data_IF_782465706918
#
_entry.id   IF_782465706918
#
_cell.length_a   1.000
_cell.length_b   1.000
_cell.length_c   1.000
_cell.angle_alpha   90.00
_cell.angle_beta   90.00
_cell.angle_gamma   90.00
#
_symmetry.space_group_name_H-M   'P 1'
#
loop_
_entity.id
_entity.type
_entity.pdbx_description
1 polymer ?
#
# COMPACT_ATOMS: atom_id res chain seq x y z
N UNK A 1 17.93 -84.09 -55.42
CA UNK A 1 17.62 -83.12 -56.15
C UNK A 1 17.35 -81.70 -54.71
N UNK A 2 17.94 -80.44 -54.51
CA UNK A 2 18.14 -80.19 -53.46
C UNK A 2 17.07 -79.50 -53.06
N UNK A 3 16.66 -79.87 -51.79
CA UNK A 3 16.19 -78.82 -50.47
C UNK A 3 14.82 -77.80 -51.02
N UNK A 4 13.88 -78.23 -50.90
CA UNK A 4 12.41 -77.16 -50.94
C UNK A 4 12.00 -76.69 -49.02
N UNK A 5 13.17 -77.87 -48.25
CA UNK A 5 12.36 -77.83 -47.05
C UNK A 5 12.96 -76.61 -45.92
N UNK A 6 14.21 -75.63 -46.52
CA UNK A 6 14.67 -74.93 -45.74
C UNK A 6 14.14 -73.41 -45.91
N UNK A 7 13.42 -73.43 -47.35
CA UNK A 7 12.95 -72.08 -47.52
C UNK A 7 11.50 -71.61 -47.01
N UNK A 8 10.78 -72.93 -46.48
CA UNK A 8 9.72 -72.81 -45.87
C UNK A 8 9.92 -72.30 -43.92
N UNK A 9 11.02 -72.50 -43.48
CA UNK A 9 11.05 -72.27 -42.36
C UNK A 9 11.83 -70.83 -41.89
N UNK A 10 11.97 -70.24 -43.51
CA UNK A 10 12.50 -68.56 -42.52
C UNK A 10 10.96 -67.60 -43.01
N UNK A 11 10.00 -68.28 -43.46
CA UNK A 11 8.54 -66.92 -42.93
C UNK A 11 8.19 -66.67 -41.63
N UNK A 12 8.62 -67.72 -40.89
CA UNK A 12 7.96 -66.82 -39.11
C UNK A 12 8.93 -66.37 -38.30
N UNK A 13 9.93 -66.13 -38.66
CA UNK A 13 10.66 -65.41 -37.69
C UNK A 13 11.71 -64.18 -38.14
N UNK A 14 10.71 -63.33 -38.44
CA UNK A 14 10.84 -61.74 -38.01
C UNK A 14 10.13 -60.88 -37.58
N UNK A 15 10.63 -60.63 -36.40
CA UNK A 15 10.14 -59.80 -35.20
C UNK A 15 9.65 -58.16 -35.80
N UNK A 16 8.80 -58.38 -36.27
CA UNK A 16 8.29 -56.65 -36.94
C UNK A 16 8.36 -56.12 -35.26
N UNK A 17 9.42 -54.94 -36.01
CA UNK A 17 10.36 -54.21 -35.23
C UNK A 17 9.53 -52.43 -34.84
N UNK A 18 8.37 -53.32 -33.86
CA UNK A 18 7.65 -51.94 -33.43
C UNK A 18 8.32 -50.82 -33.35
N UNK A 19 8.15 -49.55 -33.78
CA UNK A 19 8.19 -48.03 -33.06
C UNK A 19 7.56 -47.72 -32.41
N UNK A 20 7.36 -48.29 -31.27
CA UNK A 20 6.33 -48.08 -29.70
C UNK A 20 7.47 -47.61 -28.56
N UNK A 21 8.62 -47.54 -29.04
CA UNK A 21 9.83 -47.54 -28.02
C UNK A 21 9.45 -46.26 -28.35
N UNK A 22 9.88 -45.70 -29.45
CA UNK A 22 10.27 -43.73 -29.96
C UNK A 22 9.05 -42.94 -29.87
N UNK A 23 7.73 -43.28 -29.52
CA UNK A 23 6.43 -42.97 -29.44
C UNK A 23 6.68 -42.45 -28.14
N UNK A 24 6.82 -43.53 -27.02
CA UNK A 24 7.02 -43.50 -25.91
C UNK A 24 7.53 -42.65 -25.34
N UNK A 25 9.11 -42.36 -26.24
CA UNK A 25 10.07 -41.28 -25.17
C UNK A 25 10.02 -40.07 -25.72
N UNK A 26 9.46 -39.51 -27.07
CA UNK A 26 8.80 -38.81 -27.67
C UNK A 26 7.67 -37.89 -26.39
N UNK A 27 7.40 -38.54 -26.25
CA UNK A 27 6.03 -38.41 -24.80
C UNK A 27 6.16 -38.16 -23.45
N UNK A 28 7.14 -38.61 -23.24
CA UNK A 28 8.06 -38.39 -21.75
C UNK A 28 8.85 -37.41 -21.42
N UNK A 29 9.27 -36.91 -22.71
CA UNK A 29 10.07 -35.57 -23.02
C UNK A 29 8.71 -34.15 -23.37
N UNK A 30 7.74 -34.54 -23.98
CA UNK A 30 6.96 -33.54 -24.07
C UNK A 30 6.16 -32.91 -22.82
N UNK A 31 5.81 -33.92 -22.28
CA UNK A 31 5.16 -33.99 -20.72
C UNK A 31 6.15 -33.46 -19.54
N UNK A 32 7.85 -33.81 -19.58
CA UNK A 32 8.62 -33.05 -18.48
C UNK A 32 8.93 -31.85 -19.25
N UNK A 33 8.90 -31.24 -20.66
CA UNK A 33 9.18 -29.88 -20.82
C UNK A 33 8.04 -28.85 -20.60
N UNK A 34 6.34 -29.39 -20.43
CA UNK A 34 5.31 -28.97 -19.86
C UNK A 34 5.30 -28.68 -18.13
N UNK A 35 5.88 -29.92 -17.80
CA UNK A 35 5.94 -29.70 -15.87
C UNK A 35 7.18 -28.31 -15.76
N UNK A 36 7.95 -28.83 -16.16
CA UNK A 36 9.47 -27.75 -16.15
C UNK A 36 9.17 -26.30 -16.76
N UNK A 37 8.33 -25.93 -17.87
CA UNK A 37 7.69 -24.64 -18.15
C UNK A 37 6.78 -24.24 -17.20
N UNK A 38 5.70 -25.15 -16.80
CA UNK A 38 4.91 -24.51 -15.18
C UNK A 38 5.75 -24.22 -14.12
N UNK A 39 6.58 -25.08 -13.84
CA UNK A 39 7.36 -24.05 -12.32
C UNK A 39 8.15 -23.30 -12.53
N UNK A 40 8.75 -22.77 -13.98
CA UNK A 40 9.45 -21.88 -14.09
C UNK A 40 8.57 -20.51 -14.64
N UNK A 41 7.73 -20.76 -15.21
CA UNK A 41 6.67 -19.50 -15.21
C UNK A 41 5.85 -19.42 -14.13
N UNK A 42 5.03 -20.46 -13.66
CA UNK A 42 4.72 -20.32 -12.01
C UNK A 42 5.23 -19.57 -10.99
N UNK A 43 6.46 -18.93 -11.51
CA UNK A 43 7.28 -17.91 -10.44
C UNK A 43 6.24 -16.72 -10.08
N UNK A 44 5.52 -16.85 -9.03
CA UNK A 44 5.07 -15.87 -8.34
C UNK A 44 5.78 -14.89 -8.34
N UNK A 45 5.59 -13.32 -9.10
CA UNK A 45 6.16 -12.30 -8.09
C UNK A 45 6.29 -12.39 -6.51
N UNK A 46 7.14 -12.59 -5.71
CA UNK A 46 7.06 -12.07 -4.48
C UNK A 46 6.59 -10.51 -4.84
N UNK A 47 5.17 -10.11 -4.06
CA UNK A 47 4.81 -9.08 -3.94
C UNK A 47 6.06 -8.76 -3.18
N UNK A 48 6.70 -7.64 -3.27
CA UNK A 48 7.62 -6.92 -2.18
C UNK A 48 6.53 -6.33 -1.14
N UNK A 49 6.31 -7.00 -0.16
CA UNK A 49 5.57 -6.59 0.92
C UNK A 49 6.13 -5.85 1.49
N UNK A 50 6.22 -4.00 1.02
CA UNK A 50 6.53 -3.17 1.99
C UNK A 50 5.71 -3.39 2.89
N UNK A 51 5.75 -3.89 3.89
CA UNK A 51 5.04 -3.65 5.05
C UNK A 51 4.74 -2.15 5.31
N UNK A 52 3.33 -1.99 5.55
CA UNK A 52 3.16 -0.44 5.58
C UNK A 52 3.12 0.09 6.67
N UNK A 53 4.40 -0.21 8.07
CA UNK A 53 4.98 0.26 9.08
C UNK A 53 4.66 1.34 8.97
N UNK A 54 3.58 2.07 9.79
CA UNK A 54 2.93 2.91 10.49
C UNK A 54 4.24 3.48 11.25
N UNK A 55 4.79 4.99 10.22
CA UNK A 55 6.12 5.92 11.14
C UNK A 55 5.73 5.47 12.57
N UNK A 56 6.89 5.45 13.49
CA UNK A 56 7.15 5.72 14.64
C UNK A 56 8.01 6.61 15.21
N UNK A 57 7.35 7.56 15.99
CA UNK A 57 8.57 8.28 16.00
C UNK A 57 9.64 7.74 17.75
N UNK A 58 9.45 6.61 17.96
CA UNK A 58 10.12 6.00 18.73
C UNK A 58 9.70 6.85 20.62
N UNK A 59 9.21 7.65 20.97
CA UNK A 59 8.54 8.29 22.08
C UNK A 59 6.84 8.39 22.07
N UNK A 60 6.61 8.25 23.43
CA UNK A 60 5.29 8.70 23.24
C UNK A 60 4.75 10.10 23.38
N UNK A 61 4.19 10.73 23.17
CA UNK A 61 3.62 12.07 23.07
C UNK A 61 2.42 12.38 24.21
N UNK A 62 3.18 13.48 25.26
CA UNK A 62 1.87 13.64 26.12
C UNK A 62 2.11 15.07 25.54
N UNK A 63 0.49 15.75 24.94
CA UNK A 63 0.31 16.98 24.87
C UNK A 63 -0.43 17.96 25.81
N UNK A 64 0.07 19.14 26.30
CA UNK A 64 -0.90 20.25 27.13
C UNK A 64 -1.91 20.08 26.88
N UNK A 65 -2.68 20.12 28.28
CA UNK A 65 -4.01 20.21 28.00
C UNK A 65 -4.66 21.78 28.18
N UNK A 66 -3.83 22.71 28.30
CA UNK A 66 -4.11 24.49 28.04
C UNK A 66 -3.51 24.41 26.60
N UNK A 67 -2.15 24.23 26.83
CA UNK A 67 -1.72 24.66 25.46
C UNK A 67 -2.52 24.65 24.23
N UNK A 68 -2.67 25.37 23.22
CA UNK A 68 -2.74 24.70 21.54
C UNK A 68 -1.63 24.68 20.86
N UNK A 69 -1.35 23.39 20.30
CA UNK A 69 -0.55 23.56 19.39
C UNK A 69 -1.40 23.41 18.00
N UNK A 70 -1.18 24.76 17.08
CA UNK A 70 -1.60 24.78 15.98
C UNK A 70 -0.41 23.83 15.23
N UNK A 71 -1.10 23.85 13.71
CA UNK A 71 -0.73 23.28 12.68
C UNK A 71 0.35 24.18 11.85
N UNK A 72 1.91 23.31 11.89
CA UNK A 72 2.90 24.03 11.38
C UNK A 72 2.23 24.19 9.69
N UNK A 73 2.71 25.23 9.00
CA UNK A 73 2.51 25.15 7.70
C UNK A 73 3.73 24.66 6.84
N UNK A 74 4.11 23.49 6.18
CA UNK A 74 5.04 22.96 5.08
C UNK A 74 4.69 22.82 3.90
N UNK A 75 5.73 23.05 2.82
CA UNK A 75 5.38 22.87 1.50
C UNK A 75 5.52 20.86 1.23
N UNK A 76 4.39 20.88 0.31
CA UNK A 76 4.78 19.23 0.19
C UNK A 76 5.01 19.36 -1.45
N UNK A 77 5.04 18.37 -1.79
CA UNK A 77 5.66 18.32 -3.47
C UNK A 77 5.14 16.95 -3.76
N UNK A 78 4.54 16.93 -5.42
CA UNK A 78 4.56 15.44 -6.41
C UNK A 78 5.73 15.35 -6.55
N UNK A 79 6.18 13.89 -7.18
CA UNK A 79 6.91 13.43 -7.49
C UNK A 79 6.70 12.08 -7.96
N UNK A 80 7.11 11.74 -9.52
CA UNK A 80 6.80 10.28 -9.60
C UNK A 80 5.50 9.55 -9.24
N UNK A 81 4.51 10.31 -9.10
CA UNK A 81 2.99 9.66 -8.91
C UNK A 81 2.97 9.74 -7.63
N UNK A 82 3.54 10.25 -6.86
CA UNK A 82 3.43 10.18 -5.08
C UNK A 82 3.59 11.60 -4.98
N UNK A 83 2.62 12.35 -3.58
CA UNK A 83 2.67 12.99 -2.95
C UNK A 83 4.28 12.96 -2.01
N UNK A 84 4.64 13.61 -1.72
CA UNK A 84 6.11 13.53 -0.67
C UNK A 84 5.15 14.81 0.78
N UNK A 85 4.30 14.34 1.50
CA UNK A 85 3.47 14.96 2.63
C UNK A 85 4.56 15.96 3.00
N UNK A 86 5.44 15.19 3.85
CA UNK A 86 6.43 15.91 4.92
C UNK A 86 7.57 14.76 5.02
N UNK A 87 8.63 14.85 5.53
CA UNK A 87 9.48 13.77 6.17
C UNK A 87 8.87 13.68 7.94
N UNK A 88 9.21 12.19 8.85
CA UNK A 88 9.56 11.83 10.14
C UNK A 88 10.57 12.61 10.40
N UNK A 89 10.94 12.97 10.03
CA UNK A 89 12.32 14.18 10.99
C UNK A 89 11.09 15.24 11.67
N UNK A 90 10.55 16.31 10.12
CA UNK A 90 9.85 17.50 10.40
C UNK A 90 8.53 16.91 11.28
N UNK A 91 7.68 15.82 11.00
CA UNK A 91 7.07 15.55 12.33
C UNK A 91 7.44 15.54 13.51
N UNK A 92 8.46 14.68 13.77
CA UNK A 92 9.31 14.82 14.69
C UNK A 92 9.81 16.22 16.04
N UNK A 93 9.88 17.19 14.96
CA UNK A 93 10.26 18.40 15.44
C UNK A 93 9.11 19.17 15.60
N UNK A 94 7.84 19.44 14.65
CA UNK A 94 7.06 20.49 14.71
C UNK A 94 5.74 19.37 15.44
N UNK A 95 5.50 18.47 15.39
CA UNK A 95 4.51 17.90 15.89
C UNK A 95 3.37 17.43 15.27
N UNK A 96 2.90 18.65 14.54
CA UNK A 96 1.59 18.75 14.17
C UNK A 96 1.81 19.80 12.56
N UNK A 97 1.94 18.93 11.75
CA UNK A 97 2.10 19.63 10.60
C UNK A 97 0.76 19.94 9.60
N UNK A 98 1.07 20.81 8.69
CA UNK A 98 -0.38 20.97 7.40
C UNK A 98 0.52 20.99 6.01
N UNK A 99 0.38 20.40 5.00
CA UNK A 99 0.35 20.61 3.51
C UNK A 99 -0.26 20.94 3.17
N UNK A 100 -0.50 21.42 1.08
CA UNK A 100 -1.66 20.88 1.12
C UNK A 100 -1.22 20.78 -0.50
N UNK A 101 -1.52 19.50 -1.14
CA UNK A 101 -1.30 18.50 -2.11
C UNK A 101 -2.30 19.49 -3.60
N UNK A 102 -1.15 19.67 -4.46
CA UNK A 102 -1.50 20.28 -5.72
C UNK A 102 -1.14 20.01 -6.85
N UNK A 103 -2.06 19.00 -7.41
CA UNK A 103 -2.18 18.83 -8.71
C UNK A 103 -3.33 18.42 -9.73
N UNK A 104 -3.49 18.31 -10.65
CA UNK A 104 -4.49 18.44 -11.67
C UNK A 104 -5.83 18.66 -11.56
N UNK A 105 -5.74 20.09 -11.29
CA UNK A 105 -6.48 21.28 -10.83
C UNK A 105 -7.17 21.10 -9.67
N UNK A 106 -6.67 20.13 -8.84
CA UNK A 106 -7.21 20.06 -7.25
C UNK A 106 -6.01 20.29 -6.20
N UNK A 107 -6.70 21.04 -5.10
CA UNK A 107 -6.11 21.04 -3.60
C UNK A 107 -6.90 20.21 -2.87
N UNK A 108 -6.06 19.32 -2.21
CA UNK A 108 -6.35 18.64 -0.98
C UNK A 108 -5.32 19.47 0.47
N UNK A 109 -5.74 19.56 1.40
CA UNK A 109 -5.46 20.05 2.25
C UNK A 109 -5.36 18.56 3.37
N UNK A 110 -3.58 18.35 3.80
CA UNK A 110 -3.16 17.21 4.28
C UNK A 110 -2.43 17.98 5.75
N UNK A 111 -2.52 17.07 6.64
CA UNK A 111 -2.12 16.79 7.89
C UNK A 111 -1.42 15.56 8.51
N UNK A 112 -0.17 15.73 9.13
CA UNK A 112 0.77 14.82 9.36
C UNK A 112 1.10 14.88 11.16
N UNK A 113 0.73 14.41 12.14
CA UNK A 113 1.04 14.64 13.34
C UNK A 113 1.28 13.16 14.04
N UNK A 114 1.65 13.58 15.68
CA UNK A 114 2.02 12.28 16.23
C UNK A 114 0.68 11.82 16.92
N UNK A 115 0.25 10.76 17.37
CA UNK A 115 -0.65 10.47 18.19
C UNK A 115 0.46 10.19 19.41
N UNK A 116 -0.38 10.39 20.57
CA UNK A 116 -0.32 9.62 21.96
C UNK A 116 0.71 8.25 22.45
N UNK A 117 0.53 7.23 21.42
CA UNK A 117 1.45 6.17 21.46
C UNK A 117 2.58 6.52 20.59
N UNK A 118 2.80 7.77 20.19
CA UNK A 118 4.33 7.83 19.09
C UNK A 118 4.05 7.35 18.10
N UNK A 119 3.20 7.25 16.98
CA UNK A 119 2.66 6.72 15.98
C UNK A 119 2.12 7.82 14.84
N UNK A 120 2.95 7.88 13.68
CA UNK A 120 2.52 9.02 12.85
C UNK A 120 1.33 8.84 12.23
N UNK A 121 0.53 9.72 12.21
CA UNK A 121 -1.05 9.61 11.67
C UNK A 121 -0.88 10.64 10.68
N UNK A 122 -1.26 10.40 9.55
CA UNK A 122 -1.63 11.28 8.03
C UNK A 122 -2.91 11.20 8.17
N UNK A 123 -3.47 12.26 7.45
CA UNK A 123 -5.11 12.59 7.16
C UNK A 123 -5.50 13.37 6.29
N UNK A 124 -6.76 13.53 5.58
CA UNK A 124 -7.39 14.61 4.73
C UNK A 124 -7.27 15.80 6.06
N UNK A 125 -6.88 17.14 6.37
CA UNK A 125 -7.20 18.11 7.35
C UNK A 125 -8.09 18.78 6.73
N UNK A 126 -9.72 18.04 6.59
CA UNK A 126 -10.81 19.01 6.08
C UNK A 126 -11.90 18.31 7.16
N UNK A 127 -12.38 19.60 7.30
CA UNK A 127 -13.71 18.73 8.21
C UNK A 127 -14.68 19.05 7.52
N UNK A 128 -15.33 17.96 6.84
CA UNK A 128 -16.53 18.22 5.59
C UNK A 128 -17.35 19.04 6.16
N UNK A 129 -18.16 18.72 7.07
CA UNK A 129 -19.80 19.28 6.96
C UNK A 129 -19.85 20.92 7.41
N UNK A 130 -18.22 21.37 8.01
CA UNK A 130 -18.02 22.99 8.03
C UNK A 130 -17.36 23.49 7.10
N UNK A 131 -16.68 22.22 6.56
CA UNK A 131 -15.39 22.82 5.28
C UNK A 131 -14.10 23.82 6.24
N UNK A 132 -14.01 23.52 7.44
CA UNK A 132 -12.90 23.46 7.86
C UNK A 132 -11.38 23.20 8.06
N UNK A 133 -10.28 23.39 7.19
CA UNK A 133 -9.17 23.02 6.66
C UNK A 133 -8.07 22.96 7.78
N UNK A 134 -8.11 23.81 8.69
CA UNK A 134 -7.48 23.76 9.92
C UNK A 134 -7.44 23.51 11.46
N UNK A 135 -6.72 22.91 12.26
CA UNK A 135 -7.15 22.28 13.32
C UNK A 135 -5.95 22.98 14.57
N UNK A 136 -6.10 22.48 15.63
CA UNK A 136 -5.28 22.45 16.76
C UNK A 136 -5.37 20.97 17.68
N UNK A 137 -4.66 20.87 18.04
CA UNK A 137 -4.08 20.11 18.99
C UNK A 137 -4.16 20.27 20.91
N UNK A 138 -4.91 20.08 21.55
CA UNK A 138 -5.08 20.16 22.92
C UNK A 138 -5.08 19.30 23.67
N UNK A 139 -4.52 18.50 24.60
CA UNK A 139 -4.56 17.26 25.60
C UNK A 139 -4.61 16.11 24.30
N UNK A 140 -5.42 15.29 25.03
CA UNK A 140 -5.63 14.12 23.71
C UNK A 140 -6.39 14.33 23.20
N UNK A 141 -6.90 15.78 22.30
CA UNK A 141 -7.73 15.97 21.81
C UNK A 141 -7.08 16.72 20.10
N UNK A 142 -7.73 16.38 18.72
CA UNK A 142 -7.86 17.26 17.61
C UNK A 142 -8.67 18.34 17.32
N UNK A 143 -8.75 19.41 17.65
CA UNK A 143 -9.90 20.06 17.18
C UNK A 143 -9.95 21.07 16.16
N UNK A 144 -11.48 21.31 15.52
CA UNK A 144 -11.47 22.03 14.22
C UNK A 144 -11.70 23.78 15.02
N UNK A 145 -10.77 24.06 13.91
CA UNK A 145 -10.47 25.82 13.83
C UNK A 145 -11.83 26.69 13.93
N UNK A 146 -12.62 26.09 12.97
CA UNK A 146 -14.01 26.73 12.41
C UNK A 146 -15.67 26.08 13.31
N UNK A 147 -15.66 24.98 13.66
CA UNK A 147 -16.68 24.56 14.64
C UNK A 147 -16.09 24.29 15.60
N UNK A 148 -14.99 24.13 16.33
CA UNK A 148 -14.79 23.52 17.50
C UNK A 148 -15.18 22.35 17.87
N UNK A 149 -15.60 21.76 16.67
CA UNK A 149 -15.77 19.57 16.66
C UNK A 149 -14.45 19.21 16.89
N UNK A 150 -14.19 18.26 18.32
CA UNK A 150 -13.67 17.29 19.00
C UNK A 150 -13.27 15.78 18.72
N UNK A 151 -12.02 15.48 18.19
CA UNK A 151 -11.95 13.89 17.99
C UNK A 151 -10.93 13.80 19.21
N UNK A 152 -10.54 12.20 19.39
CA UNK A 152 -9.92 11.59 20.31
C UNK A 152 -8.71 11.71 19.41
N UNK A 153 -7.60 12.25 20.06
CA UNK A 153 -6.35 12.25 19.42
C UNK A 153 -5.53 10.79 18.50
N UNK A 154 -6.12 9.61 19.65
CA UNK A 154 -5.00 8.87 19.30
C UNK A 154 -6.26 7.72 17.88
N UNK A 155 -6.94 7.90 18.04
CA UNK A 155 -8.08 7.14 17.55
C UNK A 155 -9.29 7.87 16.33
N UNK A 156 -9.37 9.68 16.31
CA UNK A 156 -10.39 10.37 16.07
C UNK A 156 -11.32 9.92 15.73
N UNK A 157 -12.08 9.35 17.06
CA UNK A 157 -13.28 8.99 17.79
C UNK A 157 -13.80 10.23 17.92
N UNK A 158 -14.86 10.97 17.26
CA UNK A 158 -15.44 11.79 18.24
C UNK A 158 -16.28 12.00 19.72
N UNK A 159 -15.69 13.43 20.11
CA UNK A 159 -16.08 13.50 21.09
C UNK A 159 -17.60 14.40 21.08
N UNK A 160 -16.89 15.73 20.71
CA UNK A 160 -17.92 16.46 20.88
C UNK A 160 -18.53 17.39 19.53
N UNK A 161 -19.25 17.89 19.47
CA UNK A 161 -19.42 19.02 18.79
C UNK A 161 -20.49 18.23 17.53
N UNK A 162 -21.03 19.26 16.31
CA UNK A 162 -22.12 18.88 15.34
C UNK A 162 -21.00 17.80 14.39
N UNK A 163 -19.61 17.77 14.32
CA UNK A 163 -19.34 16.99 13.18
C UNK A 163 -18.29 15.66 13.35
N UNK A 164 -18.90 15.30 14.82
CA UNK A 164 -18.22 14.24 15.03
C UNK A 164 -18.13 12.98 14.28
N UNK A 165 -19.47 12.74 13.43
CA UNK A 165 -18.98 11.54 12.05
C UNK A 165 -18.12 11.92 11.12
N UNK A 166 -17.54 13.05 11.21
CA UNK A 166 -16.72 13.37 10.13
C UNK A 166 -15.12 13.64 10.48
N UNK A 167 -14.64 12.88 11.44
CA UNK A 167 -13.28 13.56 11.42
C UNK A 167 -12.37 13.68 10.26
N UNK A 168 -10.98 14.21 10.31
CA UNK A 168 -9.91 14.17 9.56
C UNK A 168 -10.04 12.75 9.16
N UNK A 169 -10.12 12.68 7.65
CA UNK A 169 -10.06 11.15 6.73
C UNK A 169 -8.72 10.29 7.00
N UNK A 170 -8.29 9.48 7.60
CA UNK A 170 -7.12 8.84 7.38
C UNK A 170 -6.56 8.16 6.20
N UNK A 171 -5.14 8.58 5.90
CA UNK A 171 -4.45 8.51 5.11
C UNK A 171 -3.99 6.99 4.85
N UNK A 172 -3.91 6.13 4.06
CA UNK A 172 -2.10 5.29 4.30
C UNK A 172 -1.44 6.16 3.40
N UNK A 173 -0.18 5.50 4.22
CA UNK A 173 0.75 6.32 3.27
C UNK A 173 2.21 5.15 3.13
N UNK A 174 3.56 5.44 2.84
CA UNK A 174 4.58 4.61 2.92
C UNK A 174 5.60 5.80 3.24
N UNK A 175 6.31 5.29 4.51
CA UNK A 175 7.78 5.74 4.84
C UNK A 175 8.84 5.28 4.40
N UNK A 176 9.10 5.99 3.36
CA UNK A 176 10.66 5.58 2.32
C UNK A 176 11.49 6.46 2.77
N UNK A 177 13.12 5.84 3.69
CA UNK A 177 13.62 6.64 3.92
C UNK A 177 12.78 7.33 5.37
N UNK A 178 13.39 8.59 5.28
CA UNK A 178 12.46 9.65 6.02
C UNK A 178 11.23 10.50 5.82
N UNK A 179 10.77 9.78 3.99
CA UNK A 179 10.04 10.40 3.38
C UNK A 179 8.46 9.77 3.70
N UNK A 180 7.13 10.67 4.09
CA UNK A 180 6.18 9.99 4.35
C UNK A 180 4.74 10.34 2.87
N UNK A 181 5.41 9.41 2.24
CA UNK A 181 4.82 9.36 0.58
C UNK A 181 3.24 8.97 0.66
N UNK A 182 1.98 9.46 0.18
CA UNK A 182 1.07 8.98 -0.32
C UNK A 182 0.79 8.80 -2.24
N UNK A 183 0.17 7.50 -2.60
CA UNK A 183 0.26 7.70 -4.06
C UNK A 183 -0.92 9.07 -4.31
N UNK A 184 -0.39 9.44 -5.49
CA UNK A 184 -1.03 10.73 -6.13
C UNK A 184 -2.58 10.52 -6.50
N UNK A 185 -3.05 9.25 -6.85
CA UNK A 185 -4.40 8.51 -7.50
C UNK A 185 -5.28 8.67 -6.41
N UNK A 186 -4.45 8.21 -4.95
CA UNK A 186 -5.41 8.17 -3.48
C UNK A 186 -5.72 9.76 -3.74
N UNK A 187 -5.45 10.86 -3.68
CA UNK A 187 -5.52 12.20 -3.79
C UNK A 187 -6.24 12.54 -4.62
N UNK A 188 -5.96 12.60 -5.96
CA UNK A 188 -6.71 12.76 -7.13
C UNK A 188 -8.41 12.32 -7.32
N UNK A 189 -8.32 10.88 -6.24
CA UNK A 189 -10.11 10.63 -6.24
C UNK A 189 -10.37 10.95 -4.80
N UNK A 190 -9.49 11.53 -4.26
CA UNK A 190 -10.19 11.72 -3.16
C UNK A 190 -11.48 12.88 -2.94
N UNK A 191 -12.43 12.53 -2.07
CA UNK A 191 -13.44 14.04 -2.29
C UNK A 191 -14.27 14.08 -0.61
N UNK A 192 -14.77 14.99 -0.68
CA UNK A 192 -15.93 15.12 0.97
C UNK A 192 -16.92 13.96 0.86
N UNK A 193 -16.94 13.61 2.25
CA UNK A 193 -17.95 12.21 2.35
C UNK A 193 -19.16 12.79 2.34
N UNK A 194 -19.45 14.58 2.29
CA UNK A 194 -20.88 15.35 2.28
C UNK A 194 -20.67 16.40 1.47
#
# INVERSE_FOLDING_TARGET
MKNDRELKKQKFTQPKKSKAGLYSLVGIVAVAIIITSYFLLGGNPKPSSSLNTVADTGQKMNYSPTDKLEQTVVPSKVENGKELVTTLSAVKEKKFIRTDYKANGKTVPLTAFIQPDGKVMVAVSYCEPCKGQTFHITGNQIVCNVCGTTWDLQTLKGMSGACQTYPPQVLTYSLNGDNLEIPQAILDAWAPRV
#
